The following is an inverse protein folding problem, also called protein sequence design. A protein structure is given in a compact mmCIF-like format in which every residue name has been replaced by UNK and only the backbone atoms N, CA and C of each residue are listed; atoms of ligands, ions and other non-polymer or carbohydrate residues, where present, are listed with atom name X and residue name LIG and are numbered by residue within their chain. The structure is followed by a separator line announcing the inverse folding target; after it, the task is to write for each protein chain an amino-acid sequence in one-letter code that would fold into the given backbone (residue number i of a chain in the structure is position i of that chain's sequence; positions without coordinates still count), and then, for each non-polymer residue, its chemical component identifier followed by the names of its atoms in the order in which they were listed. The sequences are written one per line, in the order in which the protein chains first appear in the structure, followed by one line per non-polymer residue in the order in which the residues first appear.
data_IF_147381948666
#
_entry.id   IF_147381948666
#
_cell.length_a   1.000
_cell.length_b   1.000
_cell.length_c   1.000
_cell.angle_alpha   90.00
_cell.angle_beta   90.00
_cell.angle_gamma   90.00
#
_symmetry.space_group_name_H-M   'P 1'
#
loop_
_entity.id
_entity.type
_entity.pdbx_description
1 polymer ?
#
# COMPACT_ATOMS: atom_id res chain seq x y z
N UNK A 1 -15.58 14.50 14.91
CA UNK A 1 -14.45 14.32 15.76
C UNK A 1 -13.66 14.79 14.81
N UNK A 2 -12.80 16.37 15.14
CA UNK A 2 -11.74 16.64 14.71
C UNK A 2 -10.15 16.16 15.04
N UNK A 3 -9.69 14.71 13.85
CA UNK A 3 -8.14 15.10 14.52
C UNK A 3 -7.48 15.78 13.44
N UNK A 4 -7.07 17.12 14.15
CA UNK A 4 -6.52 17.89 13.80
C UNK A 4 -5.28 17.92 14.57
N UNK A 5 -4.50 17.41 14.61
CA UNK A 5 -3.19 17.78 14.75
C UNK A 5 -2.24 16.14 15.70
N UNK A 6 -1.54 15.70 15.01
CA UNK A 6 -0.36 15.33 15.44
C UNK A 6 0.42 14.46 14.65
N UNK A 7 1.65 14.09 13.77
CA UNK A 7 2.55 14.20 12.89
C UNK A 7 2.38 13.10 11.50
N UNK A 8 0.78 12.37 11.77
CA UNK A 8 0.73 10.94 11.48
C UNK A 8 -0.53 11.16 10.53
N UNK A 9 -0.53 10.83 9.16
CA UNK A 9 -2.09 11.13 8.15
C UNK A 9 -2.90 10.25 9.02
N UNK A 10 -3.68 10.16 9.81
CA UNK A 10 -4.70 9.03 9.87
C UNK A 10 -5.88 10.38 9.88
N UNK A 11 -6.64 9.49 8.90
CA UNK A 11 -7.72 10.77 8.45
C UNK A 11 -8.83 9.15 8.63
N UNK A 12 -9.74 9.93 9.46
CA UNK A 12 -10.97 8.79 9.60
C UNK A 12 -12.07 9.69 9.46
N UNK A 13 -13.31 9.76 8.00
CA UNK A 13 -14.03 10.53 7.78
C UNK A 13 -14.92 9.73 7.70
N UNK A 14 -16.49 10.38 8.54
CA UNK A 14 -17.43 9.37 8.73
C UNK A 14 -18.62 10.30 7.61
N UNK A 15 -18.93 10.09 6.90
CA UNK A 15 -19.99 10.75 5.49
C UNK A 15 -21.10 10.47 6.44
N UNK A 16 -21.31 11.36 7.88
CA UNK A 16 -22.80 11.17 8.06
C UNK A 16 -24.15 11.90 7.54
N UNK A 17 -23.92 12.40 6.25
CA UNK A 17 -24.32 13.47 5.63
C UNK A 17 -24.20 13.44 4.07
N UNK A 18 -24.83 13.15 3.02
CA UNK A 18 -24.13 13.76 1.25
C UNK A 18 -23.99 14.94 1.17
N UNK A 19 -24.59 16.28 2.30
CA UNK A 19 -24.10 17.50 2.03
C UNK A 19 -23.49 17.53 3.10
N UNK A 20 -22.27 17.22 3.32
CA UNK A 20 -21.08 17.17 3.91
C UNK A 20 -19.88 17.56 3.33
N UNK A 21 -19.59 18.65 3.33
CA UNK A 21 -18.45 19.59 2.36
C UNK A 21 -17.19 18.12 2.15
N UNK A 22 -17.32 17.38 2.69
CA UNK A 22 -15.83 16.51 2.64
C UNK A 22 -16.54 15.38 2.20
N UNK A 23 -17.89 15.25 1.49
CA UNK A 23 -18.47 14.21 0.82
C UNK A 23 -17.83 14.58 -0.51
N UNK A 24 -17.00 13.29 -1.15
CA UNK A 24 -16.56 13.53 -2.64
C UNK A 24 -17.07 12.62 -3.70
N UNK A 25 -18.53 12.68 -4.28
CA UNK A 25 -19.29 11.76 -5.06
C UNK A 25 -17.97 11.13 -5.78
N UNK A 26 -17.16 11.69 -6.26
CA UNK A 26 -15.55 11.02 -7.05
C UNK A 26 -15.44 9.53 -6.32
N UNK A 27 -15.48 9.76 -5.09
CA UNK A 27 -15.04 8.31 -4.67
C UNK A 27 -15.88 6.98 -5.12
N UNK A 28 -17.27 7.54 -4.94
CA UNK A 28 -18.38 6.49 -5.14
C UNK A 28 -18.05 6.22 -6.87
N UNK A 29 -18.05 6.96 -8.05
CA UNK A 29 -17.62 7.00 -8.87
C UNK A 29 -16.63 5.90 -9.25
N UNK A 30 -15.22 6.68 -8.54
CA UNK A 30 -14.53 5.78 -8.79
C UNK A 30 -14.19 3.98 -8.49
N UNK A 31 -14.69 4.20 -7.52
CA UNK A 31 -15.47 2.71 -6.86
C UNK A 31 -15.98 1.92 -6.92
N UNK A 32 -16.94 2.67 -6.88
CA UNK A 32 -18.70 1.92 -7.50
C UNK A 32 -19.44 1.58 -6.52
N UNK A 33 -19.05 1.94 -5.90
CA UNK A 33 -19.88 1.51 -4.38
C UNK A 33 -20.23 2.68 -3.23
N UNK A 34 -21.43 3.20 -2.97
CA UNK A 34 -21.39 3.97 -1.77
C UNK A 34 -20.87 4.25 -0.64
N UNK A 35 -20.28 5.50 -0.74
CA UNK A 35 -19.03 5.17 0.56
C UNK A 35 -19.90 6.18 1.61
N UNK A 36 -19.94 5.55 2.70
CA UNK A 36 -20.66 6.09 4.04
C UNK A 36 -19.72 6.39 5.23
N UNK A 37 -18.26 5.36 5.49
CA UNK A 37 -17.56 5.63 6.19
C UNK A 37 -16.14 5.10 5.61
N UNK A 38 -15.25 5.78 5.75
CA UNK A 38 -13.52 6.19 5.02
C UNK A 38 -12.52 6.25 6.28
N UNK A 39 -11.87 4.95 6.59
CA UNK A 39 -11.09 5.35 7.51
C UNK A 39 -8.93 5.08 6.28
N UNK A 40 -8.23 6.26 6.39
CA UNK A 40 -7.27 5.99 5.85
C UNK A 40 -6.07 5.90 7.24
N UNK A 41 -5.03 5.14 6.80
CA UNK A 41 -3.70 4.99 7.45
C UNK A 41 -2.92 4.89 6.67
N UNK A 42 -1.67 5.11 7.11
CA UNK A 42 0.15 5.46 5.96
C UNK A 42 0.76 3.84 6.73
N UNK A 43 0.90 3.08 5.01
CA UNK A 43 1.68 1.99 5.25
C UNK A 43 3.06 2.42 5.36
N UNK A 44 3.54 2.10 6.25
CA UNK A 44 4.84 2.25 7.44
C UNK A 44 6.48 1.01 7.25
N UNK A 45 7.61 0.98 6.67
CA UNK A 45 8.15 0.69 6.34
C UNK A 45 9.25 0.10 7.80
N UNK A 46 10.22 -0.67 7.98
CA UNK A 46 10.97 -0.81 8.90
C UNK A 46 11.81 0.37 9.72
N UNK A 47 12.08 0.93 8.32
CA UNK A 47 12.62 2.39 8.71
C UNK A 47 11.84 3.83 9.17
N UNK A 48 10.27 3.49 9.20
CA UNK A 48 9.32 4.56 9.57
C UNK A 48 8.76 5.33 8.48
N UNK A 49 9.36 4.91 7.61
CA UNK A 49 8.97 5.65 5.76
C UNK A 49 8.05 5.06 5.62
N UNK A 50 7.10 5.96 4.92
CA UNK A 50 5.91 6.18 4.24
C UNK A 50 6.03 5.29 2.94
N UNK A 51 5.64 4.23 2.92
CA UNK A 51 5.85 3.33 1.54
C UNK A 51 4.40 3.34 0.98
N UNK A 52 3.48 3.12 1.59
CA UNK A 52 1.95 3.59 1.05
C UNK A 52 0.89 4.37 2.02
N UNK A 53 -0.20 4.63 1.24
CA UNK A 53 -1.17 4.37 2.47
C UNK A 53 -2.40 3.68 2.51
N UNK A 54 -2.74 2.77 2.86
CA UNK A 54 -4.14 1.69 3.17
C UNK A 54 -5.57 2.78 3.53
N UNK A 55 -6.39 2.18 2.58
CA UNK A 55 -7.86 3.06 2.68
C UNK A 55 -8.97 1.87 3.17
N UNK A 56 -9.44 1.89 4.11
CA UNK A 56 -10.35 0.97 4.44
C UNK A 56 -12.15 1.76 4.10
N UNK A 57 -12.78 1.16 3.36
CA UNK A 57 -14.19 1.84 3.29
C UNK A 57 -15.03 0.98 4.06
N UNK A 58 -16.38 1.67 4.33
CA UNK A 58 -17.41 0.92 4.60
C UNK A 58 -16.98 -0.19 5.52
N UNK A 59 -17.97 0.14 7.24
CA UNK A 59 -17.64 -1.19 8.07
C UNK A 59 -18.65 -2.32 7.55
N UNK A 60 -18.58 -3.15 7.51
CA UNK A 60 -19.89 -4.71 7.66
C UNK A 60 -20.71 -4.58 8.77
N UNK A 61 -20.48 -3.97 9.33
CA UNK A 61 -21.43 -4.18 10.90
C UNK A 61 -22.41 -4.06 11.14
N UNK A 62 -23.60 -4.56 11.47
CA UNK A 62 -24.62 -4.38 11.75
C UNK A 62 -24.92 -3.58 12.79
N UNK A 63 -23.97 -3.42 14.15
CA UNK A 63 -24.86 -2.78 15.36
C UNK A 63 -23.50 -1.42 15.19
N UNK A 64 -22.44 -1.41 14.01
CA UNK A 64 -21.76 0.24 13.97
C UNK A 64 -21.13 0.11 13.01
N UNK A 65 -21.81 1.65 12.32
CA UNK A 65 -21.73 2.13 11.01
C UNK A 65 -20.52 2.49 11.06
N UNK A 66 -19.69 3.05 11.60
CA UNK A 66 -18.59 4.01 12.58
C UNK A 66 -17.20 3.48 12.44
N UNK A 67 -16.03 3.74 11.93
CA UNK A 67 -14.66 2.64 12.52
C UNK A 67 -14.26 3.31 14.21
N UNK A 68 -14.36 2.43 14.97
CA UNK A 68 -14.00 2.40 16.42
C UNK A 68 -12.37 2.52 16.09
N UNK A 69 -11.75 2.54 17.38
CA UNK A 69 -10.60 3.60 18.08
C UNK A 69 -9.84 1.22 18.22
N UNK A 70 -10.99 0.62 18.06
CA UNK A 70 -10.48 -0.73 18.24
C UNK A 70 -9.59 -0.94 16.52
N UNK A 71 -10.77 -0.53 15.51
CA UNK A 71 -10.79 -0.63 14.14
C UNK A 71 -9.52 -0.23 13.67
N UNK A 72 -9.08 1.10 14.07
CA UNK A 72 -7.90 1.58 13.90
C UNK A 72 -6.82 1.25 14.71
N UNK A 73 -6.79 0.65 15.84
CA UNK A 73 -5.73 -0.10 16.51
C UNK A 73 -5.30 -1.44 15.94
N UNK A 74 -6.26 -2.29 15.52
CA UNK A 74 -6.16 -3.80 14.21
C UNK A 74 -5.56 -3.04 13.13
N UNK A 75 -6.18 -2.15 12.40
CA UNK A 75 -5.82 -1.82 11.08
C UNK A 75 -4.15 -1.31 11.18
N UNK A 76 -4.03 -0.50 12.14
CA UNK A 76 -2.38 0.40 12.44
C UNK A 76 -1.26 -1.11 12.42
N UNK A 77 -1.63 -1.86 12.84
CA UNK A 77 -1.01 -3.38 13.54
C UNK A 77 -0.85 -4.63 12.35
N UNK A 78 -2.07 -4.40 11.10
CA UNK A 78 -1.48 -4.66 10.02
C UNK A 78 -1.28 -4.25 9.15
N UNK A 79 -0.97 -3.11 8.80
CA UNK A 79 -0.33 -2.25 8.08
C UNK A 79 1.10 -2.13 8.41
N UNK A 80 1.86 -2.50 9.58
CA UNK A 80 2.66 -2.71 10.30
C UNK A 80 3.65 -3.65 8.99
N UNK A 81 2.81 -4.99 9.53
CA UNK A 81 3.04 -6.01 8.59
C UNK A 81 3.28 -6.03 7.09
N UNK A 82 1.76 -5.36 6.89
CA UNK A 82 1.96 -5.05 5.06
C UNK A 82 3.21 -4.18 4.74
N UNK A 83 3.74 -3.48 5.20
CA UNK A 83 4.92 -3.04 5.11
C UNK A 83 6.45 -3.30 5.08
N UNK A 84 6.78 -4.38 6.03
CA UNK A 84 7.59 -5.10 6.21
C UNK A 84 7.57 -6.29 4.79
N UNK A 85 6.32 -6.91 4.65
CA UNK A 85 6.52 -7.46 3.14
C UNK A 85 6.53 -6.59 2.14
N UNK A 86 6.26 -5.69 2.34
CA UNK A 86 6.02 -4.62 0.36
C UNK A 86 7.76 -4.48 0.59
N UNK A 87 8.44 -3.56 1.97
CA UNK A 87 10.04 -3.64 1.53
C UNK A 87 10.71 -4.57 1.22
N UNK A 88 10.23 -5.89 1.76
CA UNK A 88 11.21 -7.14 1.40
C UNK A 88 10.89 -7.40 -0.12
N UNK A 89 9.46 -7.22 -1.00
CA UNK A 89 8.95 -7.16 -1.96
C UNK A 89 9.73 -6.43 -2.92
N UNK A 90 10.11 -4.65 -2.59
CA UNK A 90 11.04 -3.86 -3.35
C UNK A 90 12.19 -4.52 -3.38
N UNK A 91 12.58 -4.73 -1.73
CA UNK A 91 14.07 -5.37 -2.26
C UNK A 91 14.18 -6.37 -3.15
N UNK A 92 13.38 -7.50 -3.22
CA UNK A 92 13.69 -8.69 -4.01
C UNK A 92 13.34 -8.50 -5.51
N UNK A 93 12.82 -7.63 -5.66
CA UNK A 93 12.66 -6.65 -6.78
C UNK A 93 13.48 -6.26 -7.83
N UNK A 94 13.81 -5.71 -6.65
CA UNK A 94 15.91 -4.43 -7.26
C UNK A 94 17.11 -5.67 -7.40
N UNK A 95 16.78 -7.03 -6.56
CA UNK A 95 18.00 -8.24 -6.41
C UNK A 95 17.62 -8.65 -7.90
N UNK A 96 16.24 -9.12 -8.34
CA UNK A 96 16.24 -9.68 -9.57
C UNK A 96 16.97 -9.06 -10.90
N UNK A 97 16.53 -7.72 -10.78
CA UNK A 97 16.84 -6.51 -11.67
C UNK A 97 18.56 -6.66 -11.81
N UNK A 98 18.80 -6.81 -11.13
CA UNK A 98 20.59 -6.69 -10.86
C UNK A 98 21.68 -7.70 -11.40
N UNK A 99 20.56 -8.94 -10.33
CA UNK A 99 21.12 -10.45 -11.32
C UNK A 99 21.22 -10.52 -12.39
N UNK A 100 20.09 -10.15 -13.65
CA UNK A 100 19.72 -10.42 -14.63
C UNK A 100 20.48 -9.65 -15.30
N UNK A 101 20.58 -8.14 -14.92
CA UNK A 101 21.78 -7.37 -15.84
C UNK A 101 23.05 -7.91 -15.88
N UNK A 102 23.65 -8.28 -14.59
CA UNK A 102 24.94 -8.97 -14.24
C UNK A 102 24.81 -10.53 -14.75
N UNK A 103 23.93 -11.06 -14.94
CA UNK A 103 24.15 -12.77 -16.29
C UNK A 103 24.41 -12.50 -17.01
N UNK A 104 24.06 -11.44 -18.23
CA UNK A 104 24.02 -10.84 -19.55
C UNK A 104 25.83 -11.13 -19.71
N UNK A 105 26.09 -10.20 -18.65
CA UNK A 105 27.93 -10.38 -18.62
C UNK A 105 28.76 -11.38 -18.44
N UNK A 106 28.54 -12.33 -17.63
CA UNK A 106 28.86 -13.53 -17.43
C UNK A 106 28.52 -14.39 -18.58
N UNK A 107 27.32 -14.58 -19.14
CA UNK A 107 27.20 -15.59 -20.28
C UNK A 107 28.06 -14.80 -21.13
N UNK A 108 28.47 -13.56 -21.62
CA UNK A 108 29.29 -13.21 -22.57
C UNK A 108 31.14 -13.36 -22.58
N UNK A 109 31.19 -13.36 -21.22
CA UNK A 109 32.48 -13.94 -20.30
C UNK A 109 33.03 -15.39 -20.48
N UNK A 110 31.84 -15.92 -20.44
CA UNK A 110 32.14 -17.48 -21.01
C UNK A 110 31.46 -18.10 -22.12
N UNK A 111 31.33 -17.55 -23.26
CA UNK A 111 31.14 -17.76 -24.53
C UNK A 111 32.22 -19.35 -24.99
N UNK A 112 31.16 -19.93 -25.58
CA UNK A 112 32.06 -20.74 -26.07
C UNK A 112 33.00 -20.83 -26.60
N UNK A 113 34.65 -21.78 -26.57
CA UNK A 113 35.79 -21.22 -27.66
C UNK A 113 35.57 -22.62 -28.50
N UNK A 114 34.20 -23.03 -28.59
CA UNK A 114 33.64 -23.77 -29.78
C UNK A 114 33.32 -23.40 -31.53
N UNK A 115 32.97 -22.28 -31.35
CA UNK A 115 32.28 -22.00 -32.73
C UNK A 115 33.50 -21.41 -34.03
N UNK A 116 34.48 -21.34 -33.59
CA UNK A 116 35.62 -21.21 -34.98
C UNK A 116 35.90 -22.74 -35.37
N UNK A 117 35.28 -23.46 -35.57
CA UNK A 117 35.26 -24.71 -36.77
C UNK A 117 33.77 -25.04 -37.18
N UNK A 118 33.88 -23.49 -38.26
CA UNK A 118 32.69 -23.94 -39.34
C UNK A 118 33.68 -23.10 -40.66
N UNK A 119 34.41 -23.75 -41.23
CA UNK A 119 35.31 -23.06 -42.36
C UNK A 119 35.45 -24.52 -42.89
#
# INVERSE_FOLDING_TARGET
MNYFGTSFIICVFSFQNRKDARYNDELSRITGYHVETLLCMPIRNGDNEIVGVAQALNKNSETDTVFTLDDEKMLATYLTFCGIGIHNAQIFDAYSKEYERNRVSYQLFHWPENDFHLQ
#
